data_IF_796078739544
#
_entry.id   IF_796078739544
#
_cell.length_a   1.000
_cell.length_b   1.000
_cell.length_c   1.000
_cell.angle_alpha   90.00
_cell.angle_beta   90.00
_cell.angle_gamma   90.00
#
_symmetry.space_group_name_H-M   'P 1'
#
loop_
_entity.id
_entity.type
_entity.pdbx_description
1 polymer ?
#
# COMPACT_ATOMS: atom_id res chain seq x y z
N UNK A 1 11.79 -7.60 11.97
CA UNK A 1 10.45 -6.53 12.24
C UNK A 1 11.18 -6.38 13.41
N UNK A 2 10.86 -4.64 12.81
CA UNK A 2 11.10 -3.33 14.30
C UNK A 2 10.73 -3.75 15.74
N UNK A 3 11.39 -3.50 16.84
CA UNK A 3 10.37 -3.54 18.21
C UNK A 3 9.44 -2.93 18.39
N UNK A 4 8.27 -2.95 19.30
CA UNK A 4 7.31 -2.53 19.11
C UNK A 4 7.77 -1.65 19.67
N UNK A 5 7.32 0.12 18.97
CA UNK A 5 8.10 1.37 19.84
C UNK A 5 6.94 2.13 20.88
N UNK A 6 5.64 1.09 20.86
CA UNK A 6 4.39 1.57 21.55
C UNK A 6 3.43 2.25 20.35
N UNK A 7 2.58 3.42 20.98
CA UNK A 7 1.81 4.24 20.13
C UNK A 7 2.74 5.36 19.95
N UNK A 8 3.46 5.83 20.88
CA UNK A 8 4.51 6.81 20.55
C UNK A 8 3.41 8.08 20.52
N UNK A 9 3.63 9.03 19.99
CA UNK A 9 2.56 10.35 19.21
C UNK A 9 0.96 9.63 18.78
N UNK A 10 0.81 8.46 18.15
CA UNK A 10 -0.16 7.65 18.30
C UNK A 10 -1.07 7.23 19.10
N UNK A 11 -2.40 7.67 19.29
CA UNK A 11 -3.25 7.05 20.47
C UNK A 11 -3.51 5.53 20.12
N UNK A 12 -4.34 4.52 20.99
CA UNK A 12 -4.59 3.75 20.84
C UNK A 12 -5.47 3.30 19.93
N UNK A 13 -5.91 2.07 19.59
CA UNK A 13 -7.22 1.40 18.69
C UNK A 13 -8.22 2.04 18.75
N UNK A 14 -8.79 2.47 18.29
CA UNK A 14 -10.24 2.70 18.28
C UNK A 14 -11.26 1.91 17.19
N UNK A 15 -12.60 1.65 17.60
CA UNK A 15 -13.03 1.01 17.06
C UNK A 15 -14.58 1.19 16.85
N UNK A 16 -14.73 2.40 16.73
CA UNK A 16 -16.27 3.10 16.38
C UNK A 16 -16.30 3.83 15.48
N UNK A 17 -15.91 2.54 14.29
CA UNK A 17 -15.59 2.89 12.88
C UNK A 17 -16.68 1.25 12.38
N UNK A 18 -17.44 1.79 11.26
CA UNK A 18 -17.87 0.22 10.49
C UNK A 18 -17.45 -0.48 10.29
N UNK A 19 -16.21 -0.64 10.19
CA UNK A 19 -15.02 -2.15 9.93
C UNK A 19 -13.90 -1.56 10.54
N UNK A 20 -13.06 -3.09 11.45
CA UNK A 20 -12.17 -2.78 11.59
C UNK A 20 -11.58 -1.90 12.87
N UNK A 21 -10.29 -0.98 12.84
CA UNK A 21 -10.19 -0.16 13.34
C UNK A 21 -9.75 0.75 13.10
N UNK A 22 -9.29 2.02 13.52
CA UNK A 22 -8.39 3.02 13.44
C UNK A 22 -7.23 3.54 14.83
N UNK A 23 -6.17 4.12 14.33
CA UNK A 23 -5.56 5.09 14.62
C UNK A 23 -5.20 6.61 14.46
N UNK A 24 -4.99 7.58 15.10
CA UNK A 24 -4.89 8.78 14.56
C UNK A 24 -3.68 9.33 15.89
N UNK A 25 -3.11 10.51 15.42
CA UNK A 25 -1.96 11.59 16.13
C UNK A 25 -2.97 11.51 16.83
N UNK A 26 -2.09 11.93 18.57
CA UNK A 26 -2.57 12.63 19.72
C UNK A 26 -2.41 13.85 19.15
N UNK A 27 -1.46 14.54 18.67
CA UNK A 27 -1.79 15.99 18.29
C UNK A 27 -1.42 16.00 16.80
N UNK A 28 -2.37 16.73 15.91
CA UNK A 28 -2.05 17.31 14.80
C UNK A 28 -2.99 16.52 14.13
N UNK A 29 -2.45 16.36 12.52
CA UNK A 29 -3.39 15.01 11.64
C UNK A 29 -4.44 16.42 10.76
N UNK A 30 -5.27 16.92 11.51
CA UNK A 30 -6.30 17.70 11.03
C UNK A 30 -5.64 19.13 10.80
N UNK A 31 -5.80 19.47 9.61
CA UNK A 31 -5.61 20.99 9.10
C UNK A 31 -6.68 21.95 8.85
N UNK A 32 -6.58 23.26 8.97
CA UNK A 32 -7.35 24.34 9.21
C UNK A 32 -8.75 24.28 8.50
N UNK A 33 -8.47 23.84 7.22
CA UNK A 33 -9.75 23.42 6.62
C UNK A 33 -10.84 21.94 6.92
N UNK A 34 -10.02 20.96 7.77
CA UNK A 34 -10.57 19.90 7.96
C UNK A 34 -10.12 18.89 7.41
N UNK A 35 -9.01 19.14 6.15
CA UNK A 35 -8.74 17.86 5.75
C UNK A 35 -7.70 17.25 6.66
N UNK A 36 -7.46 15.83 6.31
CA UNK A 36 -6.61 14.99 6.75
C UNK A 36 -6.03 13.80 6.09
N UNK A 37 -5.12 13.54 6.43
CA UNK A 37 -4.59 12.38 5.11
C UNK A 37 -4.83 10.89 5.92
N UNK A 38 -4.99 9.88 5.48
CA UNK A 38 -5.56 8.12 5.74
C UNK A 38 -4.88 7.42 5.17
N UNK A 39 -4.17 6.41 5.66
CA UNK A 39 -3.88 5.13 5.22
C UNK A 39 -4.73 3.93 5.26
N UNK A 40 -5.08 2.85 4.69
CA UNK A 40 -6.11 1.94 4.90
C UNK A 40 -5.33 1.06 4.45
N UNK A 41 -5.23 -0.29 5.61
CA UNK A 41 -4.38 -1.52 5.94
C UNK A 41 -4.98 -2.35 6.01
N UNK A 42 -5.24 -3.44 4.71
CA UNK A 42 -5.63 -4.85 5.11
C UNK A 42 -4.61 -5.93 5.15
N UNK A 43 -5.30 -6.58 6.38
CA UNK A 43 -4.71 -7.87 6.86
C UNK A 43 -3.16 -7.38 7.46
N UNK A 44 -2.69 -8.16 8.65
CA UNK A 44 -1.66 -7.47 9.94
C UNK A 44 -1.12 -6.85 10.11
N UNK A 45 -2.92 -6.44 11.19
CA UNK A 45 -2.57 -4.79 11.46
C UNK A 45 -2.21 -4.25 12.35
N UNK A 46 -1.39 -5.17 13.22
CA UNK A 46 -0.45 -4.58 14.87
C UNK A 46 1.19 -4.82 13.91
N UNK A 47 0.96 -5.47 13.00
CA UNK A 47 2.64 -5.99 12.89
C UNK A 47 2.86 -4.15 11.62
N UNK A 48 1.52 -3.73 10.65
CA UNK A 48 1.55 -2.12 10.45
C UNK A 48 2.05 -1.42 11.12
N UNK A 49 0.86 -1.87 12.65
CA UNK A 49 0.94 -0.81 13.13
C UNK A 49 2.15 -0.04 13.99
N UNK A 50 3.27 -1.34 13.87
CA UNK A 50 4.34 -0.92 14.61
C UNK A 50 5.52 -0.35 13.60
N UNK A 51 5.33 -0.46 12.42
CA UNK A 51 6.02 0.48 11.27
C UNK A 51 5.78 1.94 10.65
N UNK A 52 3.88 1.60 11.00
CA UNK A 52 3.38 3.34 10.87
C UNK A 52 3.58 3.85 12.32
N UNK A 53 3.75 3.87 13.00
CA UNK A 53 3.56 4.74 14.77
C UNK A 53 5.12 4.87 14.40
N UNK A 54 6.06 4.50 13.76
CA UNK A 54 7.73 4.67 13.88
C UNK A 54 8.14 5.92 13.04
N UNK A 55 7.58 5.69 12.37
CA UNK A 55 7.92 6.75 11.09
C UNK A 55 7.13 7.83 10.81
N UNK A 56 5.76 7.78 10.90
CA UNK A 56 4.17 8.08 10.15
C UNK A 56 3.99 9.47 11.14
N UNK A 57 3.75 10.50 10.98
CA UNK A 57 3.25 11.77 11.21
C UNK A 57 2.39 12.41 10.90
N UNK A 58 1.38 12.60 12.01
CA UNK A 58 -0.34 13.50 11.36
C UNK A 58 -1.43 13.02 10.55
N UNK A 59 -1.29 11.80 10.14
CA UNK A 59 -2.09 10.62 9.19
C UNK A 59 -3.13 9.99 10.14
N UNK A 60 -3.59 9.39 10.07
CA UNK A 60 -4.66 8.28 10.08
C UNK A 60 -4.34 7.03 9.77
N UNK A 61 -4.34 6.28 10.35
CA UNK A 61 -4.04 4.79 9.54
C UNK A 61 -5.67 4.24 10.33
N UNK A 62 -6.27 3.80 9.16
CA UNK A 62 -6.77 2.57 9.53
C UNK A 62 -6.66 1.43 8.99
N UNK A 63 -7.62 -0.36 10.00
CA UNK A 63 -7.38 -0.93 9.80
C UNK A 63 -8.09 -1.94 9.47
N UNK A 64 -7.89 -3.10 8.82
CA UNK A 64 -8.93 -4.09 8.44
C UNK A 64 -8.25 -5.53 8.21
N UNK A 65 -8.89 -6.28 9.91
CA UNK A 65 -8.43 -8.15 9.65
C UNK A 65 -9.46 -8.73 9.80
N UNK A 66 -9.37 -9.59 8.91
CA UNK A 66 -10.49 -10.24 8.42
C UNK A 66 -10.28 -11.92 8.13
N UNK A 67 -8.95 -12.61 8.96
CA UNK A 67 -8.66 -13.98 9.04
C UNK A 67 -7.59 -13.42 7.48
N UNK A 68 -7.19 -15.28 6.96
CA UNK A 68 -6.37 -15.54 6.45
C UNK A 68 -7.62 -15.69 5.15
N UNK A 69 -6.55 -16.11 3.72
CA UNK A 69 -7.48 -16.14 2.96
C UNK A 69 -7.87 -14.32 1.99
N UNK A 70 -8.15 -14.28 0.90
CA UNK A 70 -8.55 -12.85 0.35
C UNK A 70 -10.20 -13.08 -0.06
N UNK A 71 -10.84 -13.65 0.28
CA UNK A 71 -12.29 -14.31 -0.17
C UNK A 71 -12.87 -13.34 0.92
N UNK A 72 -12.19 -13.36 2.40
CA UNK A 72 -13.48 -12.28 3.09
C UNK A 72 -13.04 -10.90 3.40
N UNK A 73 -12.23 -10.74 2.28
CA UNK A 73 -11.77 -9.08 2.22
C UNK A 73 -12.84 -8.81 0.75
N UNK A 74 -12.40 -9.56 -0.50
CA UNK A 74 -13.16 -9.42 -1.42
C UNK A 74 -14.76 -9.18 -1.42
N UNK A 75 -15.65 -10.19 -0.39
CA UNK A 75 -16.85 -9.80 -0.16
C UNK A 75 -17.14 -8.88 0.62
N UNK A 76 -16.24 -8.37 2.13
CA UNK A 76 -15.91 -6.66 2.80
C UNK A 76 -16.67 -6.23 1.58
N UNK A 77 -15.45 -5.76 0.56
CA UNK A 77 -15.57 -4.28 -0.65
C UNK A 77 -16.68 -5.03 -1.89
N UNK A 78 -16.97 -5.79 -2.02
CA UNK A 78 -17.76 -6.21 -3.28
C UNK A 78 -19.07 -5.06 -3.90
N UNK A 79 -19.46 -4.81 -2.40
CA UNK A 79 -20.41 -3.37 -3.21
C UNK A 79 -19.98 -2.38 -3.88
N UNK A 80 -20.30 -1.92 -4.81
CA UNK A 80 -20.07 -0.58 -5.24
C UNK A 80 -19.37 0.71 -4.26
N UNK A 81 -20.00 0.68 -3.10
CA UNK A 81 -20.21 1.54 -2.53
C UNK A 81 -19.48 1.43 -1.01
N UNK A 82 -19.10 0.03 -0.70
CA UNK A 82 -18.61 -0.30 0.12
C UNK A 82 -17.54 0.30 0.78
N UNK A 83 -16.35 0.77 0.30
CA UNK A 83 -15.46 1.40 0.48
C UNK A 83 -15.60 3.06 0.72
N UNK A 84 -16.69 3.60 0.12
CA UNK A 84 -17.38 5.13 0.29
C UNK A 84 -18.32 5.07 2.11
N UNK A 85 -18.92 4.04 2.52
CA UNK A 85 -19.16 3.87 3.66
C UNK A 85 -18.49 3.68 4.50
N UNK A 86 -17.12 2.90 4.55
CA UNK A 86 -15.92 2.52 5.36
C UNK A 86 -15.17 3.88 5.62
N UNK A 87 -15.03 4.63 4.40
CA UNK A 87 -14.39 5.79 4.58
C UNK A 87 -15.08 7.17 5.02
N UNK A 88 -16.51 7.19 5.38
CA UNK A 88 -17.67 7.81 5.52
C UNK A 88 -17.37 7.50 7.73
N UNK A 89 -17.42 6.35 7.62
CA UNK A 89 -17.60 6.16 9.24
C UNK A 89 -16.45 6.26 9.70
N UNK A 90 -14.83 6.39 9.06
CA UNK A 90 -13.52 7.21 9.54
C UNK A 90 -13.46 8.33 9.77
N UNK A 91 -14.30 9.03 8.78
CA UNK A 91 -13.91 10.30 8.79
C UNK A 91 -15.50 10.92 9.90
N UNK A 92 -16.45 10.51 10.33
CA UNK A 92 -17.17 10.56 10.82
C UNK A 92 -16.48 10.47 12.35
N UNK A 93 -16.15 8.86 12.87
CA UNK A 93 -15.23 9.23 13.55
C UNK A 93 -13.71 9.77 14.02
N UNK A 94 -13.27 10.17 13.07
CA UNK A 94 -12.23 11.17 13.57
C UNK A 94 -12.83 12.75 13.23
N UNK A 95 -13.97 12.83 12.89
CA UNK A 95 -14.84 13.98 13.15
C UNK A 95 -15.10 14.64 14.46
N UNK A 96 -15.93 13.20 15.39
CA UNK A 96 -16.11 13.52 16.71
C UNK A 96 -15.43 13.61 17.38
N UNK A 97 -13.93 12.67 16.91
CA UNK A 97 -12.88 12.59 18.15
C UNK A 97 -11.99 14.22 18.40
N UNK A 98 -11.61 14.33 16.62
CA UNK A 98 -11.32 16.04 16.89
C UNK A 98 -12.36 17.35 17.46
N UNK A 99 -13.38 17.11 17.30
CA UNK A 99 -14.55 18.07 17.79
C UNK A 99 -14.38 19.09 16.46
N UNK A 100 -14.04 18.41 15.07
CA UNK A 100 -14.32 19.09 14.18
C UNK A 100 -15.48 18.58 12.92
N UNK A 101 -16.69 18.83 12.56
CA UNK A 101 -17.32 18.45 11.81
C UNK A 101 -17.31 18.75 10.38
N UNK A 102 -16.07 19.24 10.05
CA UNK A 102 -15.72 19.44 8.74
C UNK A 102 -14.85 18.52 8.25
N UNK A 103 -14.26 17.57 9.18
CA UNK A 103 -13.10 16.48 8.83
C UNK A 103 -13.38 15.86 7.73
N UNK A 104 -12.51 15.75 6.79
CA UNK A 104 -12.62 14.84 5.51
C UNK A 104 -11.17 14.18 5.25
N UNK A 105 -11.65 13.14 4.73
CA UNK A 105 -10.35 12.89 3.62
C UNK A 105 -9.70 13.33 2.84
N UNK A 106 -8.39 13.79 2.69
CA UNK A 106 -7.82 14.57 1.55
C UNK A 106 -6.72 13.81 0.63
N UNK A 107 -5.86 13.09 1.57
CA UNK A 107 -5.22 11.70 0.73
C UNK A 107 -5.55 10.43 1.20
N UNK A 108 -5.75 9.62 0.23
CA UNK A 108 -6.52 8.34 0.58
C UNK A 108 -5.28 6.97 -0.02
N UNK A 109 -4.94 6.60 0.86
CA UNK A 109 -3.99 5.49 0.35
C UNK A 109 -4.49 3.99 0.49
N UNK A 110 -4.26 3.04 0.50
CA UNK A 110 -4.34 1.32 0.34
C UNK A 110 -3.19 0.89 0.55
N UNK A 111 -3.33 0.12 1.51
CA UNK A 111 -1.88 -0.98 1.92
C UNK A 111 -2.40 -2.28 2.18
N UNK A 112 -1.68 -3.44 1.92
CA UNK A 112 -2.38 -4.15 2.26
C UNK A 112 -0.65 -5.56 2.55
N UNK A 113 -1.25 -6.07 3.15
CA UNK A 113 0.13 -7.51 2.96
C UNK A 113 -0.79 -8.77 2.78
N UNK A 114 -0.34 -9.70 2.13
CA UNK A 114 -0.66 -11.23 1.92
C UNK A 114 -2.39 -11.19 0.75
N UNK A 115 -3.61 -11.64 2.09
CA UNK A 115 -4.77 -11.75 1.66
C UNK A 115 -5.13 -10.56 1.60
N UNK A 116 -5.16 -9.78 2.09
CA UNK A 116 -5.59 -8.21 2.32
C UNK A 116 -5.22 -7.60 0.59
N UNK A 117 -5.07 -8.21 0.32
CA UNK A 117 -4.87 -7.87 -1.32
C UNK A 117 -6.32 -7.37 -1.99
N UNK A 118 -6.96 -8.38 -1.77
CA UNK A 118 -8.73 -8.61 -2.09
C UNK A 118 -9.00 -7.51 -1.78
N UNK A 119 -9.59 -6.64 -0.37
CA UNK A 119 -9.92 -6.05 -0.54
C UNK A 119 -9.59 -4.47 -1.53
N UNK A 120 -8.06 -4.65 -1.40
CA UNK A 120 -7.52 -3.14 -2.63
C UNK A 120 -7.95 -3.30 -3.89
N UNK A 121 -7.65 -4.91 -4.80
CA UNK A 121 -8.76 -5.01 -6.02
C UNK A 121 -10.17 -4.90 -5.86
N UNK A 122 -11.09 -4.67 -5.34
CA UNK A 122 -12.25 -4.32 -5.09
C UNK A 122 -12.49 -3.01 -4.81
N UNK A 123 -11.65 -2.58 -4.06
CA UNK A 123 -12.22 -0.75 -3.86
C UNK A 123 -11.21 -0.36 -5.02
N UNK A 124 -10.00 -0.27 -5.81
CA UNK A 124 -9.87 0.40 -7.12
C UNK A 124 -10.91 0.08 -8.48
N UNK A 125 -11.93 -0.96 -8.22
CA UNK A 125 -13.02 -1.27 -9.32
C UNK A 125 -14.18 -0.24 -9.03
N UNK A 126 -13.62 0.41 -7.60
CA UNK A 126 -15.23 1.33 -6.93
C UNK A 126 -14.92 2.65 -7.79
N UNK A 127 -16.17 3.51 -7.92
CA UNK A 127 -16.17 4.83 -8.61
C UNK A 127 -15.35 5.73 -7.44
N UNK A 128 -15.00 5.27 -6.24
CA UNK A 128 -14.50 5.77 -5.07
C UNK A 128 -12.43 5.86 -5.35
N UNK A 129 -12.36 5.05 -5.89
CA UNK A 129 -10.84 4.01 -6.62
C UNK A 129 -10.18 5.14 -7.46
N UNK A 130 -11.18 6.04 -7.90
CA UNK A 130 -10.61 6.92 -8.84
C UNK A 130 -9.78 8.26 -7.66
N UNK A 131 -10.33 8.38 -6.47
CA UNK A 131 -9.67 9.52 -5.12
C UNK A 131 -8.34 8.52 -4.44
N UNK A 132 -7.93 7.26 -5.03
CA UNK A 132 -7.15 6.66 -4.37
C UNK A 132 -5.58 7.39 -4.45
N UNK A 133 -4.54 7.99 -3.97
CA UNK A 133 -3.70 8.64 -4.20
C UNK A 133 -2.18 7.41 -4.09
N UNK A 134 -2.23 6.82 -3.41
CA UNK A 134 -0.92 5.64 -2.98
C UNK A 134 -1.64 3.87 -2.63
N UNK A 135 -0.71 3.18 -3.53
CA UNK A 135 -1.16 1.89 -3.17
C UNK A 135 -0.02 0.93 -2.64
N UNK A 136 0.44 0.55 -1.63
CA UNK A 136 1.44 0.03 -1.34
C UNK A 136 0.76 -1.56 -1.13
N UNK A 137 1.61 -2.89 -1.88
CA UNK A 137 1.29 -4.11 -1.67
C UNK A 137 2.31 -4.73 -1.55
N UNK A 138 2.66 -5.60 -0.21
CA UNK A 138 3.46 -6.41 0.10
C UNK A 138 3.52 -7.79 0.58
N UNK A 139 4.24 -8.23 -0.61
CA UNK A 139 4.07 -9.31 -0.86
C UNK A 139 2.60 -10.18 -1.00
N UNK A 140 1.96 -9.69 -1.84
CA UNK A 140 0.39 -9.71 -1.96
C UNK A 140 0.18 -8.94 -3.40
N UNK A 141 -0.89 -9.70 -4.15
CA UNK A 141 -1.48 -9.60 -4.83
C UNK A 141 -1.43 -10.97 -5.74
N UNK A 142 -2.58 -11.78 -5.82
CA UNK A 142 -2.49 -13.01 -6.43
C UNK A 142 -3.56 -12.90 -7.52
N UNK A 143 -3.63 -13.83 -8.59
CA UNK A 143 -4.30 -14.28 -9.47
C UNK A 143 -4.73 -15.72 -9.69
N UNK A 144 -5.99 -15.61 -10.21
CA UNK A 144 -6.10 -17.00 -11.09
C UNK A 144 -4.91 -17.15 -12.37
N UNK A 145 -5.47 -18.37 -13.06
CA UNK A 145 -4.58 -18.35 -14.37
C UNK A 145 -5.93 -18.69 -15.32
N UNK A 146 -5.72 -18.68 -16.54
CA UNK A 146 -6.27 -18.38 -17.74
C UNK A 146 -5.12 -19.15 -18.75
N UNK A 147 -5.57 -20.33 -19.24
CA UNK A 147 -4.58 -20.74 -20.08
C UNK A 147 -3.02 -20.73 -19.98
N UNK A 148 -2.63 -21.12 -18.87
CA UNK A 148 -1.05 -21.20 -18.29
C UNK A 148 -0.68 -19.75 -17.86
N UNK A 149 -1.54 -19.00 -18.31
CA UNK A 149 -1.54 -17.41 -17.96
C UNK A 149 -2.08 -16.81 -16.68
N UNK A 150 -1.41 -15.70 -15.91
CA UNK A 150 -1.85 -14.84 -15.03
C UNK A 150 -3.44 -14.02 -15.46
N UNK A 151 -3.92 -14.49 -15.35
CA UNK A 151 -5.92 -14.14 -15.62
C UNK A 151 -5.37 -12.22 -15.33
N UNK A 152 -5.29 -11.73 -15.76
CA UNK A 152 -5.01 -10.13 -16.01
C UNK A 152 -6.11 -9.20 -15.76
N UNK A 153 -7.28 -9.84 -15.87
CA UNK A 153 -9.44 -9.67 -15.80
C UNK A 153 -9.12 -9.34 -14.46
N UNK A 154 -8.84 -10.06 -13.20
CA UNK A 154 -8.87 -10.42 -12.18
C UNK A 154 -8.27 -9.10 -11.57
N UNK A 155 -6.90 -8.70 -12.01
CA UNK A 155 -6.26 -7.59 -11.33
C UNK A 155 -6.57 -6.10 -12.56
N UNK A 156 -7.67 -6.05 -12.76
CA UNK A 156 -7.77 -5.18 -14.06
C UNK A 156 -7.31 -3.91 -13.34
N UNK A 157 -8.07 -3.24 -12.23
CA UNK A 157 -7.63 -2.08 -11.30
C UNK A 157 -6.40 -1.81 -10.89
N UNK A 158 -5.96 -2.82 -10.37
CA UNK A 158 -4.40 -2.82 -9.93
C UNK A 158 -3.59 -2.40 -11.07
N UNK A 159 -4.07 -3.36 -12.41
CA UNK A 159 -3.02 -2.96 -13.57
C UNK A 159 -3.53 -1.30 -13.74
N UNK A 160 -4.59 -0.37 -13.79
CA UNK A 160 -4.99 0.66 -14.24
C UNK A 160 -4.26 1.42 -13.49
N UNK A 161 -4.07 1.23 -11.74
CA UNK A 161 -3.62 2.34 -10.83
C UNK A 161 -2.09 1.82 -11.39
N UNK A 162 -1.54 0.81 -11.74
CA UNK A 162 0.37 1.28 -11.75
C UNK A 162 0.43 1.73 -13.18
N UNK A 163 -0.47 1.94 -14.61
CA UNK A 163 -0.57 2.81 -15.09
C UNK A 163 -0.12 4.19 -15.00
N UNK A 164 -1.29 4.51 -13.96
CA UNK A 164 -1.43 5.88 -13.70
C UNK A 164 -0.23 6.24 -12.33
N UNK A 165 0.77 5.17 -11.96
CA UNK A 165 2.07 5.16 -10.92
C UNK A 165 2.85 5.45 -12.06
N UNK A 166 3.22 4.92 -13.17
CA UNK A 166 4.05 4.34 -13.92
C UNK A 166 4.21 5.85 -14.78
N UNK A 167 3.20 6.84 -14.52
CA UNK A 167 3.01 8.22 -15.33
C UNK A 167 3.34 9.21 -14.45
N UNK A 168 3.96 8.98 -13.01
CA UNK A 168 3.58 9.83 -11.99
C UNK A 168 2.39 10.80 -11.26
N UNK A 169 1.38 10.40 -11.57
CA UNK A 169 -0.29 10.65 -11.25
C UNK A 169 -0.11 10.05 -9.91
N UNK A 170 -0.16 9.03 -9.57
CA UNK A 170 -0.17 8.23 -8.36
C UNK A 170 0.99 7.17 -7.97
N UNK A 171 0.73 6.84 -6.49
CA UNK A 171 2.12 6.21 -6.61
C UNK A 171 1.81 5.00 -5.54
N UNK A 172 2.85 4.00 -6.59
CA UNK A 172 2.27 2.47 -6.12
C UNK A 172 3.78 1.61 -5.66
N UNK A 173 3.69 0.96 -4.99
CA UNK A 173 4.96 0.27 -4.52
C UNK A 173 3.91 -1.08 -4.52
N UNK A 174 4.95 -2.15 -4.82
CA UNK A 174 4.96 -3.31 -4.63
C UNK A 174 5.81 -4.11 -3.96
N UNK A 175 5.84 -5.31 -3.20
CA UNK A 175 7.15 -6.13 -2.81
C UNK A 175 6.54 -7.67 -3.48
N UNK A 176 7.55 -8.76 -3.77
CA UNK A 176 7.02 -10.37 -3.98
C UNK A 176 8.45 -11.05 -3.15
N UNK A 177 8.35 -11.90 -2.80
CA UNK A 177 9.11 -13.21 -2.36
C UNK A 177 9.19 -14.03 -3.35
N UNK A 178 10.01 -14.99 -3.46
CA UNK A 178 9.96 -16.13 -4.63
C UNK A 178 8.83 -17.94 -3.75
N UNK A 179 7.99 -17.09 -3.12
CA UNK A 179 6.84 -18.08 -2.45
C UNK A 179 6.39 -18.43 -3.78
N UNK A 180 6.07 -19.86 -3.93
CA UNK A 180 5.22 -20.43 -5.43
C UNK A 180 3.93 -21.12 -4.37
N UNK A 181 2.94 -20.41 -4.93
CA UNK A 181 1.57 -20.74 -4.14
C UNK A 181 0.91 -22.05 -4.87
N UNK A 182 0.11 -23.08 -4.23
CA UNK A 182 0.11 -24.30 -5.17
C UNK A 182 -1.36 -23.60 -5.73
N UNK A 183 -1.96 -23.75 -6.96
CA UNK A 183 -3.01 -23.70 -7.67
C UNK A 183 -3.53 -22.04 -8.09
N UNK A 184 -2.75 -21.09 -7.99
CA UNK A 184 -2.83 -19.60 -8.37
C UNK A 184 -1.22 -19.13 -8.68
N UNK A 185 -1.67 -17.89 -9.06
CA UNK A 185 -0.58 -17.34 -9.85
C UNK A 185 0.42 -16.39 -8.29
N UNK A 186 1.43 -16.88 -8.00
CA UNK A 186 2.60 -16.42 -7.10
C UNK A 186 2.36 -14.50 -7.13
N UNK A 187 2.76 -14.11 -6.66
CA UNK A 187 3.17 -12.90 -6.01
C UNK A 187 4.56 -12.26 -7.26
N UNK A 188 5.51 -12.88 -7.37
CA UNK A 188 6.22 -12.49 -8.81
C UNK A 188 5.50 -12.82 -9.82
N UNK A 189 5.12 -13.66 -10.24
CA UNK A 189 4.15 -13.68 -11.61
C UNK A 189 3.03 -12.31 -11.70
N UNK A 190 2.22 -12.33 -10.92
CA UNK A 190 1.67 -10.82 -10.88
C UNK A 190 2.63 -9.46 -11.00
N UNK A 191 3.52 -9.29 -10.03
CA UNK A 191 4.31 -8.27 -9.81
C UNK A 191 4.78 -7.79 -11.32
N UNK A 192 5.18 -9.23 -11.94
CA UNK A 192 5.89 -9.25 -13.67
C UNK A 192 4.93 -8.60 -14.67
N UNK A 193 3.54 -9.45 -14.17
CA UNK A 193 2.55 -8.76 -15.29
C UNK A 193 2.35 -7.00 -14.65
N UNK A 194 2.75 -6.51 -13.50
CA UNK A 194 2.10 -5.25 -13.63
C UNK A 194 3.27 -4.66 -14.28
N UNK A 195 4.74 -4.79 -14.38
CA UNK A 195 5.52 -4.47 -15.15
C UNK A 195 5.74 -4.70 -16.91
N UNK A 196 5.30 -5.97 -16.79
CA UNK A 196 4.93 -5.88 -18.33
C UNK A 196 3.95 -4.49 -18.86
N UNK A 197 2.61 -4.75 -17.95
CA UNK A 197 1.75 -3.58 -18.67
C UNK A 197 2.02 -2.68 -18.37
N UNK A 198 3.01 -2.18 -17.45
CA UNK A 198 3.59 -0.38 -17.59
C UNK A 198 4.37 -0.78 -18.67
N UNK A 199 4.79 -1.27 -19.71
CA UNK A 199 5.67 -1.51 -20.67
C UNK A 199 7.31 -1.31 -20.61
N UNK A 200 7.80 -1.77 -18.95
CA UNK A 200 8.81 -2.26 -18.55
C UNK A 200 9.00 -3.38 -18.72
N UNK A 201 10.56 -3.32 -17.69
CA UNK A 201 11.30 -4.85 -17.50
C UNK A 201 11.45 -4.60 -16.05
N UNK A 202 12.00 -5.82 -15.65
CA UNK A 202 12.65 -6.19 -13.96
C UNK A 202 13.96 -6.23 -14.42
N UNK A 203 14.70 -4.89 -13.73
CA UNK A 203 16.03 -5.30 -14.14
C UNK A 203 16.99 -5.99 -12.39
N UNK A 204 17.52 -6.81 -12.79
CA UNK A 204 18.49 -7.94 -12.12
C UNK A 204 19.39 -6.84 -10.49
N UNK A 205 18.99 -7.20 -9.49
CA UNK A 205 19.29 -5.95 -8.57
C UNK A 205 20.92 -7.23 -8.38
N UNK A 206 22.00 -6.25 -8.27
CA UNK A 206 23.01 -6.95 -7.21
C UNK A 206 22.68 -7.41 -5.75
N UNK A 207 22.75 -8.54 -5.35
CA UNK A 207 22.57 -8.68 -3.71
C UNK A 207 23.19 -7.93 -2.66
N UNK A 208 22.22 -7.23 -1.70
CA UNK A 208 22.59 -6.48 -1.02
C UNK A 208 21.98 -7.24 0.12
N UNK A 209 23.24 -7.68 0.98
CA UNK A 209 23.00 -8.42 2.59
C UNK A 209 22.22 -7.17 3.26
N UNK A 210 21.14 -7.46 3.99
CA UNK A 210 20.22 -6.59 5.26
C UNK A 210 19.30 -5.96 4.55
N UNK A 211 18.61 -5.96 3.28
CA UNK A 211 17.24 -5.26 3.38
C UNK A 211 16.37 -5.05 4.04
N UNK A 212 15.58 -6.55 4.56
CA UNK A 212 14.70 -6.72 4.88
C UNK A 212 14.62 -8.44 5.71
N UNK A 213 15.17 -7.91 7.24
CA UNK A 213 15.29 -9.07 8.33
C UNK A 213 15.88 -10.65 7.07
N UNK A 214 16.94 -10.14 6.80
CA UNK A 214 17.72 -11.34 5.54
C UNK A 214 17.80 -11.50 4.45
N UNK A 215 16.32 -10.92 3.89
CA UNK A 215 16.23 -11.34 2.56
C UNK A 215 17.34 -10.49 1.68
N UNK A 216 17.43 -11.22 0.60
CA UNK A 216 18.08 -10.41 -0.68
C UNK A 216 17.10 -10.51 -1.47
N UNK A 217 17.66 -8.44 -2.31
CA UNK A 217 17.08 -8.36 -3.02
C UNK A 217 17.47 -8.76 -4.38
N UNK A 218 16.62 -9.46 -5.06
CA UNK A 218 16.79 -9.32 -6.29
C UNK A 218 16.77 -9.31 -7.76
N UNK A 219 15.59 -8.52 -8.01
CA UNK A 219 15.10 -7.57 -8.68
C UNK A 219 14.49 -6.04 -8.38
N UNK A 220 14.06 -5.36 -9.37
CA UNK A 220 13.36 -3.81 -8.93
C UNK A 220 13.70 -3.67 -10.22
N UNK A 221 11.87 -2.42 -9.90
CA UNK A 221 11.21 -1.89 -11.52
C UNK A 221 11.23 -0.65 -11.26
N UNK A 222 11.76 0.40 -11.07
CA UNK A 222 10.77 2.05 -10.95
C UNK A 222 10.79 2.93 -12.09
N UNK A 223 9.73 3.21 -12.15
CA UNK A 223 9.08 4.04 -13.01
C UNK A 223 8.50 5.33 -12.88
N UNK A 224 9.12 6.24 -13.01
CA UNK A 224 8.00 7.42 -12.16
C UNK A 224 7.61 7.22 -10.78
N UNK A 225 6.59 7.12 -10.14
CA UNK A 225 5.97 6.45 -8.87
C UNK A 225 5.64 5.21 -8.58
N UNK A 226 6.26 4.34 -9.82
CA UNK A 226 6.25 3.08 -9.65
C UNK A 226 7.03 2.70 -9.11
N UNK A 227 7.15 1.54 -8.60
CA UNK A 227 7.99 0.48 -8.04
C UNK A 227 8.06 -0.71 -7.42
N UNK A 228 8.65 -1.63 -8.16
CA UNK A 228 8.36 -3.17 -7.71
C UNK A 228 10.08 -3.62 -6.86
N UNK A 229 9.82 -4.43 -5.85
CA UNK A 229 10.81 -5.06 -5.58
C UNK A 229 10.41 -6.67 -5.51
N UNK A 230 11.56 -7.47 -6.04
CA UNK A 230 11.45 -9.09 -5.63
C UNK A 230 12.55 -8.90 -4.75
N UNK A 231 12.24 -9.97 -3.55
CA UNK A 231 13.12 -10.69 -3.15
C UNK A 231 13.33 -12.44 -2.99
N UNK A 232 14.10 -12.66 -2.30
CA UNK A 232 14.37 -13.90 -1.34
C UNK A 232 13.87 -14.25 -0.78
N UNK A 233 13.42 -15.41 -0.72
CA UNK A 233 12.49 -16.51 0.44
C UNK A 233 11.50 -17.00 0.04
N UNK A 234 11.68 -18.41 0.66
CA UNK A 234 10.46 -18.83 0.01
C UNK A 234 9.19 -19.86 1.08
N UNK A 235 9.23 -18.88 2.55
CA UNK A 235 8.53 -19.89 3.55
C UNK A 235 7.91 -18.30 4.44
N UNK A 236 7.45 -18.78 5.48
CA UNK A 236 6.16 -18.12 6.53
C UNK A 236 7.53 -16.81 6.57
N UNK A 237 8.12 -17.37 7.31
CA UNK A 237 8.99 -15.99 7.97
C UNK A 237 9.52 -14.84 6.95
N UNK A 238 9.74 -15.47 5.37
CA UNK A 238 10.15 -14.64 4.51
C UNK A 238 9.00 -13.94 4.13
N UNK A 239 7.70 -14.26 4.12
CA UNK A 239 6.76 -13.87 3.71
C UNK A 239 6.32 -12.75 4.77
N UNK A 240 6.24 -12.98 6.04
CA UNK A 240 5.84 -11.86 6.67
C UNK A 240 7.13 -10.58 7.14
N UNK A 241 8.02 -10.84 6.51
CA UNK A 241 9.64 -9.90 6.42
C UNK A 241 9.27 -9.00 5.48
N UNK A 242 8.27 -8.95 4.61
CA UNK A 242 7.74 -8.04 3.84
C UNK A 242 7.31 -6.64 4.51
N UNK A 243 6.40 -7.12 5.75
CA UNK A 243 5.93 -6.04 6.26
C UNK A 243 7.14 -5.07 6.79
N UNK A 244 8.26 -5.66 7.15
CA UNK A 244 9.08 -4.65 7.40
C UNK A 244 9.78 -3.11 6.41
N UNK A 245 9.05 -3.72 5.13
CA UNK A 245 9.30 -3.03 3.92
C UNK A 245 8.47 -1.52 4.49
N UNK A 246 7.39 -1.54 5.00
CA UNK A 246 6.26 -0.52 4.67
C UNK A 246 7.05 0.89 5.53
N UNK A 247 7.83 0.58 6.62
CA UNK A 247 8.38 1.73 7.50
C UNK A 247 9.39 2.95 6.79
N UNK A 248 10.07 2.17 5.22
CA UNK A 248 10.87 2.82 4.63
C UNK A 248 9.87 3.02 3.16
N UNK A 249 9.21 2.65 2.98
CA UNK A 249 8.49 2.96 1.61
C UNK A 249 7.72 4.12 2.37
N UNK A 250 7.01 4.30 3.53
CA UNK A 250 6.16 5.43 4.56
C UNK A 250 7.23 6.55 4.11
N UNK A 251 8.57 6.41 4.94
CA UNK A 251 9.06 7.54 5.20
C UNK A 251 9.80 8.13 3.54
N UNK A 252 10.41 7.18 2.96
CA UNK A 252 10.57 8.12 1.26
C UNK A 252 10.09 8.24 0.49
N UNK A 253 8.37 7.98 0.56
CA UNK A 253 8.00 8.15 -0.69
C UNK A 253 6.12 9.18 0.23
N UNK A 254 5.87 8.11 0.88
CA UNK A 254 4.33 8.77 1.70
C UNK A 254 4.59 9.64 1.97
N UNK A 255 5.34 9.87 3.22
CA UNK A 255 5.86 11.04 3.83
C UNK A 255 5.79 12.40 2.81
N UNK A 256 7.12 12.41 2.03
CA UNK A 256 7.36 13.55 1.34
C UNK A 256 6.06 14.17 0.13
N UNK A 257 5.07 12.71 -0.38
CA UNK A 257 4.00 13.20 -1.24
C UNK A 257 2.87 13.69 -0.40
N UNK A 258 2.45 13.44 1.10
CA UNK A 258 1.93 14.05 1.40
C UNK A 258 2.07 15.23 2.37
N UNK A 259 3.36 15.29 2.85
CA UNK A 259 3.00 16.74 3.12
C UNK A 259 3.90 18.10 2.30
N UNK A 260 3.99 17.46 1.10
CA UNK A 260 3.64 18.77 -0.33
C UNK A 260 2.42 19.40 -0.16
N UNK A 261 2.14 20.75 -0.67
CA UNK A 261 0.89 21.20 -0.57
C UNK A 261 0.14 21.20 -2.04
N UNK A 262 1.00 20.72 -2.96
CA UNK A 262 0.57 20.11 -4.27
C UNK A 262 0.74 18.29 -4.60
N UNK A 263 0.58 17.85 -3.68
CA UNK A 263 0.85 16.67 -3.50
C UNK A 263 1.52 15.56 -4.64
N UNK A 264 2.68 16.29 -5.50
CA UNK A 264 3.10 16.01 -6.45
C UNK A 264 4.55 15.94 -5.92
N UNK A 265 5.60 14.89 -6.32
CA UNK A 265 7.26 14.96 -6.36
C UNK A 265 6.91 15.63 -7.45
N UNK A 266 8.00 17.10 -7.79
CA UNK A 266 8.73 17.59 -9.21
C UNK A 266 9.52 16.25 -9.96
N UNK A 267 9.19 15.87 -11.22
CA UNK A 267 9.90 15.04 -11.29
C UNK A 267 11.45 15.45 -11.57
N UNK A 268 12.30 13.95 -11.16
CA UNK A 268 13.59 14.58 -11.05
C UNK A 268 13.88 14.81 -12.67
N UNK A 269 15.52 15.81 -12.39
CA UNK A 269 15.67 16.58 -13.41
C UNK A 269 16.32 15.07 -14.18
N UNK A 270 16.55 14.63 -15.41
CA UNK A 270 17.00 13.18 -16.13
C UNK A 270 18.61 13.58 -15.75
N UNK A 271 19.33 13.02 -15.55
CA UNK A 271 20.94 12.66 -15.04
C UNK A 271 21.79 13.29 -16.89
N UNK A 272 22.12 14.41 -16.92
CA UNK A 272 22.42 14.76 -17.90
C UNK A 272 23.68 13.50 -18.65
N UNK A 273 23.45 13.21 -19.78
CA UNK A 273 24.30 11.93 -20.68
C UNK A 273 25.11 12.96 -21.02
N UNK A 274 26.38 12.99 -19.99
CA UNK A 274 27.47 13.28 -20.32
C UNK A 274 28.66 12.34 -21.40
N UNK A 275 28.27 12.33 -22.94
CA UNK A 275 28.68 11.73 -23.49
C UNK A 275 30.59 12.64 -23.80
N UNK A 276 31.21 11.95 -23.42
CA UNK A 276 32.87 12.38 -23.79
C UNK A 276 32.69 11.86 -24.98
N UNK A 277 33.26 13.32 -25.66
CA UNK A 277 34.11 13.59 -27.39
C UNK A 277 35.16 12.63 -27.06
#
# INVERSE_FOLDING_TARGET
>A
MTADPGFGIYEQWRRDVSLGQYIQPARGGLRRDGSFDVMFHFHGHEAVRKEWVAVMDGAVLASVDLGIGSGAYENAFALPNAFEEYLHSVEAAFARHSKNPRAHARHIGLSAWSAGYGAVQKILEQPLGQRIDAVILLDALHAGYVDNHVDGRQIAGVVDFAKLAAKGERFMFVSHSSIIPPGYASTTETAHWLVWSIASKPLTARKRKDEVMGLDLIERCDRESFHMRGYTGNDKMDHCAHIGLYRDVLQAHILPRWKSPRGRPKPSKPAASGLPQ
#
